data_IF_699770892554
#
_entry.id   IF_699770892554
#
_cell.length_a   1.000
_cell.length_b   1.000
_cell.length_c   1.000
_cell.angle_alpha   90.00
_cell.angle_beta   90.00
_cell.angle_gamma   90.00
#
_symmetry.space_group_name_H-M   'P 1'
#
loop_
_entity.id
_entity.type
_entity.pdbx_description
1 polymer ?
#
# COMPACT_ATOMS: atom_id res chain seq x y z
N UNK A 1 -8.57 0.09 -20.21
CA UNK A 1 -8.17 -1.37 -19.82
C UNK A 1 -7.01 -1.43 -19.76
N UNK A 2 -6.21 -2.01 -19.14
CA UNK A 2 -4.87 -2.06 -19.45
C UNK A 2 -4.03 -2.53 -19.77
N UNK A 3 -2.72 -1.64 -20.48
CA UNK A 3 -2.07 -2.14 -21.73
C UNK A 3 -1.25 -2.88 -21.39
N UNK A 4 -1.20 -4.01 -20.53
CA UNK A 4 -0.06 -4.53 -19.39
C UNK A 4 0.59 -5.48 -20.42
N UNK A 5 0.26 -6.13 -21.65
CA UNK A 5 0.54 -7.28 -22.70
C UNK A 5 1.69 -6.16 -23.61
N UNK A 6 1.80 -4.54 -23.41
CA UNK A 6 2.55 -4.11 -23.87
C UNK A 6 3.80 -3.30 -22.37
N UNK A 7 3.75 -3.31 -21.54
CA UNK A 7 4.54 -3.28 -20.77
C UNK A 7 5.77 -3.88 -20.34
N UNK A 8 6.77 -3.57 -20.76
CA UNK A 8 8.31 -4.36 -20.43
C UNK A 8 8.59 -4.64 -19.18
N UNK A 9 8.02 -4.09 -17.72
CA UNK A 9 8.18 -4.23 -16.77
C UNK A 9 7.15 -3.86 -15.77
N UNK A 10 6.80 -5.11 -14.77
CA UNK A 10 5.61 -5.38 -14.28
C UNK A 10 6.05 -5.35 -12.75
N UNK A 11 6.28 -4.76 -11.83
CA UNK A 11 6.62 -4.67 -10.22
C UNK A 11 5.37 -4.74 -9.38
N UNK A 12 4.83 -5.83 -8.89
CA UNK A 12 3.73 -5.95 -8.05
C UNK A 12 4.05 -5.79 -6.48
N UNK A 13 3.11 -4.93 -5.72
CA UNK A 13 3.52 -5.13 -4.20
C UNK A 13 2.08 -5.09 -3.84
N UNK A 14 1.85 -6.08 -3.45
CA UNK A 14 0.08 -6.53 -2.89
C UNK A 14 0.22 -7.03 -1.75
N UNK A 15 -0.54 -6.89 -0.69
CA UNK A 15 -1.54 -7.33 0.41
C UNK A 15 -2.24 -8.54 0.61
N UNK A 16 -2.77 -9.18 1.00
CA UNK A 16 -4.09 -10.14 0.97
C UNK A 16 -4.94 -9.54 2.14
N UNK A 17 -6.51 -9.71 2.11
CA UNK A 17 -7.31 -9.07 2.45
C UNK A 17 -8.46 -10.47 3.44
N UNK A 18 -8.88 -10.39 4.26
CA UNK A 18 -10.26 -10.80 4.53
C UNK A 18 -9.48 -12.64 4.67
N UNK A 19 -10.39 -13.42 4.13
CA UNK A 19 -9.95 -14.87 3.86
C UNK A 19 -8.63 -15.73 2.73
N UNK A 20 -7.97 -14.74 2.56
CA UNK A 20 -6.78 -14.77 1.18
C UNK A 20 -7.61 -13.79 -0.11
N UNK A 21 -8.13 -13.13 0.56
CA UNK A 21 -8.92 -12.07 -1.11
C UNK A 21 -8.00 -11.26 -1.42
N UNK A 22 -8.45 -10.52 -2.62
CA UNK A 22 -7.68 -9.31 -3.08
C UNK A 22 -8.19 -8.48 -2.31
N UNK A 23 -6.76 -6.84 -1.84
CA UNK A 23 -7.83 -6.12 -1.57
C UNK A 23 -8.74 -5.35 -2.38
N UNK A 24 -9.72 -4.40 -2.12
CA UNK A 24 -10.98 -4.08 -2.79
C UNK A 24 -10.27 -2.81 -4.31
N UNK A 25 -8.79 -2.16 -3.88
CA UNK A 25 -8.67 -1.79 -5.11
C UNK A 25 -7.56 -3.02 -6.19
N UNK A 26 -7.64 -3.82 -5.29
CA UNK A 26 -6.73 -5.38 -6.26
C UNK A 26 -7.64 -6.02 -7.14
N UNK A 27 -9.55 -6.30 -6.46
CA UNK A 27 -10.49 -6.65 -6.99
C UNK A 27 -9.77 -6.44 -8.59
N UNK A 28 -10.27 -5.36 -9.15
CA UNK A 28 -10.36 -5.10 -10.43
C UNK A 28 -8.75 -5.20 -11.41
N UNK A 29 -8.16 -5.50 -10.89
CA UNK A 29 -6.80 -6.02 -11.42
C UNK A 29 -6.91 -7.86 -11.55
N UNK A 30 -7.02 -8.52 -10.26
CA UNK A 30 -7.25 -9.43 -10.34
C UNK A 30 -8.60 -10.16 -11.43
N UNK A 31 -9.61 -9.48 -11.80
CA UNK A 31 -10.35 -9.94 -12.70
C UNK A 31 -10.09 -9.85 -14.12
N UNK A 32 -9.60 -8.62 -14.68
CA UNK A 32 -8.95 -8.44 -15.58
C UNK A 32 -7.67 -9.69 -16.24
N UNK A 33 -6.58 -9.99 -15.47
CA UNK A 33 -5.87 -10.79 -15.66
C UNK A 33 -6.65 -12.75 -15.97
N UNK A 34 -7.40 -12.36 -14.65
CA UNK A 34 -8.55 -13.47 -15.13
C UNK A 34 -9.06 -13.85 -16.46
N UNK A 35 -9.51 -12.80 -17.10
CA UNK A 35 -10.23 -12.72 -18.49
C UNK A 35 -9.14 -13.20 -19.32
N UNK A 36 -7.79 -12.40 -19.24
CA UNK A 36 -6.91 -12.52 -20.45
C UNK A 36 -6.46 -13.98 -20.41
N UNK A 37 -6.30 -14.95 -18.85
CA UNK A 37 -6.35 -16.18 -19.10
C UNK A 37 -7.87 -17.25 -19.87
N UNK A 38 -8.85 -16.86 -19.09
CA UNK A 38 -9.90 -17.03 -19.87
C UNK A 38 -10.10 -17.10 -21.74
N UNK A 39 -9.56 -16.21 -22.21
CA UNK A 39 -9.44 -15.95 -23.95
C UNK A 39 -8.68 -16.73 -24.40
N UNK A 40 -7.32 -16.67 -23.48
CA UNK A 40 -6.34 -17.86 -23.76
C UNK A 40 -6.86 -19.22 -23.93
N UNK A 41 -7.85 -20.06 -23.12
CA UNK A 41 -8.18 -21.10 -23.14
C UNK A 41 -9.42 -21.89 -24.20
N UNK A 42 -10.09 -20.29 -24.83
CA UNK A 42 -10.86 -20.46 -25.88
C UNK A 42 -12.29 -20.64 -25.67
N UNK A 43 -12.67 -20.38 -24.39
CA UNK A 43 -13.77 -20.56 -24.08
C UNK A 43 -14.70 -19.71 -24.19
N UNK A 44 -15.78 -19.61 -25.44
CA UNK A 44 -16.80 -18.40 -25.43
C UNK A 44 -17.24 -17.56 -24.63
N UNK A 45 -17.66 -16.45 -24.80
CA UNK A 45 -17.80 -15.15 -23.98
C UNK A 45 -19.39 -15.93 -23.34
N UNK A 46 -19.65 -16.59 -22.32
CA UNK A 46 -20.74 -16.73 -22.37
C UNK A 46 -21.30 -15.69 -21.18
N UNK A 47 -22.00 -15.12 -21.28
CA UNK A 47 -22.51 -13.79 -20.17
C UNK A 47 -22.20 -14.08 -18.80
N UNK A 48 -21.19 -13.77 -18.33
CA UNK A 48 -20.59 -14.45 -17.30
C UNK A 48 -21.04 -13.09 -16.25
N UNK A 49 -22.66 -13.51 -15.56
CA UNK A 49 -22.69 -12.84 -14.45
C UNK A 49 -21.78 -12.66 -13.03
N UNK A 50 -21.65 -11.66 -12.76
CA UNK A 50 -21.20 -11.31 -11.54
C UNK A 50 -20.54 -11.53 -10.44
N UNK A 51 -20.84 -13.09 -10.59
CA UNK A 51 -20.90 -14.09 -9.44
C UNK A 51 -19.88 -14.82 -8.98
N UNK A 52 -18.60 -14.62 -9.88
CA UNK A 52 -17.09 -15.55 -10.17
C UNK A 52 -16.62 -14.38 -9.48
N UNK A 53 -16.96 -13.29 -9.40
CA UNK A 53 -16.30 -11.86 -8.13
C UNK A 53 -16.20 -12.72 -6.38
N UNK A 54 -16.31 -13.40 -5.95
CA UNK A 54 -16.55 -13.97 -4.63
C UNK A 54 -15.49 -14.74 -4.36
N UNK A 55 -14.71 -14.41 -2.73
CA UNK A 55 -13.68 -15.61 -2.04
C UNK A 55 -13.37 -16.76 -2.75
N UNK A 56 -14.77 -17.64 -2.94
CA UNK A 56 -14.44 -18.92 -3.31
C UNK A 56 -14.01 -19.37 -4.34
N UNK A 57 -13.84 -18.32 -5.65
CA UNK A 57 -13.48 -18.61 -6.85
C UNK A 57 -11.81 -18.36 -6.78
N UNK A 58 -11.32 -17.37 -6.05
CA UNK A 58 -9.92 -17.16 -6.02
C UNK A 58 -9.71 -18.59 -5.01
N UNK A 59 -10.23 -18.86 -3.88
CA UNK A 59 -9.91 -19.95 -3.38
C UNK A 59 -9.74 -21.48 -4.20
N UNK A 60 -10.65 -21.24 -4.92
CA UNK A 60 -10.70 -22.55 -5.67
C UNK A 60 -9.23 -22.64 -6.83
N UNK A 61 -9.01 -21.28 -6.97
CA UNK A 61 -8.00 -21.15 -8.42
C UNK A 61 -6.81 -21.44 -7.08
N UNK A 62 -6.27 -21.07 -6.16
CA UNK A 62 -5.02 -21.22 -4.77
C UNK A 62 -5.12 -22.68 -4.79
N UNK A 63 -6.56 -23.72 -4.98
CA UNK A 63 -6.46 -25.10 -4.43
C UNK A 63 -6.40 -25.56 -5.42
N UNK A 64 -6.08 -25.57 -6.50
CA UNK A 64 -5.99 -26.03 -7.65
C UNK A 64 -4.69 -25.81 -8.13
N UNK A 65 -3.85 -24.89 -8.44
CA UNK A 65 -2.64 -24.55 -8.65
C UNK A 65 -1.65 -25.68 -7.67
N UNK A 66 -2.10 -25.71 -6.31
CA UNK A 66 -1.46 -26.61 -5.02
C UNK A 66 -1.22 -27.72 -5.80
N UNK A 67 -2.36 -28.55 -6.63
CA UNK A 67 -2.66 -29.65 -6.53
C UNK A 67 -2.28 -30.14 -7.56
N UNK A 68 -1.83 -29.00 -9.09
CA UNK A 68 -1.11 -29.54 -9.98
C UNK A 68 0.58 -29.63 -9.59
N UNK A 69 1.01 -28.67 -9.11
CA UNK A 69 2.48 -28.68 -8.31
C UNK A 69 2.87 -30.00 -7.83
N UNK A 70 2.02 -30.77 -7.06
CA UNK A 70 1.83 -31.98 -6.70
C UNK A 70 1.88 -33.05 -7.95
N UNK A 71 1.33 -32.76 -8.70
CA UNK A 71 0.83 -34.06 -10.12
C UNK A 71 2.07 -33.83 -10.93
N UNK A 72 2.98 -32.82 -11.11
CA UNK A 72 4.24 -32.19 -12.00
C UNK A 72 5.11 -32.87 -11.25
N UNK A 73 5.25 -33.58 -10.22
CA UNK A 73 7.01 -33.52 -9.23
C UNK A 73 6.59 -34.96 -9.67
N UNK A 74 5.85 -35.48 -10.52
CA UNK A 74 5.40 -37.18 -11.23
C UNK A 74 6.01 -37.40 -12.55
N UNK A 75 6.42 -36.42 -13.37
CA UNK A 75 6.24 -36.44 -15.28
C UNK A 75 7.43 -35.51 -15.43
N UNK A 76 9.07 -35.49 -14.67
CA UNK A 76 10.25 -35.54 -14.95
C UNK A 76 10.90 -36.26 -16.07
N UNK A 77 10.07 -37.43 -16.35
CA UNK A 77 10.99 -38.12 -17.55
C UNK A 77 9.86 -38.54 -18.42
N UNK A 78 9.64 -37.31 -19.09
CA UNK A 78 9.79 -37.41 -20.62
C UNK A 78 9.93 -36.89 -21.71
N UNK A 79 10.73 -36.94 -22.57
CA UNK A 79 11.46 -36.57 -23.76
C UNK A 79 11.19 -35.69 -24.70
N UNK A 80 12.49 -34.89 -25.22
CA UNK A 80 12.41 -33.89 -26.09
C UNK A 80 11.48 -34.06 -27.42
N UNK A 81 10.30 -33.27 -27.65
CA UNK A 81 10.64 -33.17 -29.52
C UNK A 81 9.27 -31.93 -29.07
N UNK A 82 9.76 -31.09 -30.12
CA UNK A 82 8.73 -29.77 -29.90
C UNK A 82 8.60 -28.43 -29.99
N UNK A 83 8.98 -27.49 -30.89
CA UNK A 83 9.08 -26.49 -30.91
C UNK A 83 7.91 -25.18 -31.57
N UNK A 84 7.18 -25.29 -30.45
CA UNK A 84 6.00 -24.40 -30.95
C UNK A 84 5.82 -23.57 -29.45
N UNK A 85 6.76 -22.42 -29.91
CA UNK A 85 6.36 -21.13 -29.14
C UNK A 85 5.07 -20.48 -28.71
N UNK A 86 4.31 -21.03 -27.51
CA UNK A 86 3.39 -20.84 -27.40
C UNK A 86 3.51 -19.29 -26.81
N UNK A 87 3.98 -18.00 -27.41
CA UNK A 87 3.85 -16.93 -26.45
C UNK A 87 2.33 -17.05 -25.96
N UNK A 88 2.57 -16.83 -24.67
CA UNK A 88 1.33 -16.55 -23.96
C UNK A 88 1.00 -14.68 -24.20
N UNK A 89 -0.24 -14.49 -23.76
CA UNK A 89 -0.32 -13.05 -23.73
C UNK A 89 0.92 -11.78 -23.17
N UNK A 90 1.58 -12.48 -22.26
CA UNK A 90 2.32 -11.69 -21.64
C UNK A 90 3.41 -11.99 -21.76
N UNK A 91 3.94 -12.23 -22.63
CA UNK A 91 5.31 -13.13 -23.40
C UNK A 91 6.03 -12.02 -23.37
N UNK A 92 6.31 -10.87 -23.53
CA UNK A 92 6.93 -9.61 -23.48
C UNK A 92 6.71 -8.92 -22.05
N UNK A 93 6.29 -9.45 -21.20
CA UNK A 93 6.37 -8.50 -19.76
C UNK A 93 7.32 -9.87 -18.56
N UNK A 94 8.17 -8.57 -18.46
CA UNK A 94 9.05 -9.15 -17.33
C UNK A 94 8.35 -8.86 -15.65
N UNK A 95 8.41 -9.00 -14.85
CA UNK A 95 7.38 -9.04 -13.45
C UNK A 95 8.34 -9.75 -12.23
N UNK A 96 8.00 -9.11 -11.13
CA UNK A 96 8.18 -9.62 -9.83
C UNK A 96 7.58 -8.99 -8.76
N UNK A 97 7.02 -9.97 -7.71
CA UNK A 97 5.93 -10.30 -6.97
C UNK A 97 6.27 -10.06 -5.41
N UNK A 98 6.03 -8.89 -4.27
CA UNK A 98 6.13 -9.01 -3.60
C UNK A 98 4.96 -8.81 -2.63
N UNK A 99 4.91 -9.88 -1.94
CA UNK A 99 3.38 -9.91 -1.29
C UNK A 99 3.66 -9.99 0.17
N UNK A 100 2.06 -8.92 0.95
CA UNK A 100 2.10 -8.70 2.09
C UNK A 100 1.36 -9.29 2.43
N UNK A 101 1.55 -10.33 4.05
CA UNK A 101 0.67 -11.07 4.28
C UNK A 101 0.77 -11.02 5.94
N UNK A 102 -0.13 -11.83 6.63
CA UNK A 102 0.03 -12.22 7.98
C UNK A 102 -0.02 -13.67 8.32
N UNK A 103 1.07 -13.97 9.25
CA UNK A 103 0.75 -15.69 9.13
C UNK A 103 0.28 -16.06 10.48
N UNK A 104 -0.27 -14.79 10.94
CA UNK A 104 -1.57 -15.17 11.57
C UNK A 104 -3.12 -15.48 11.21
N UNK A 105 -2.91 -15.81 9.67
CA UNK A 105 -4.25 -16.13 8.97
C UNK A 105 -3.76 -17.04 8.11
N UNK A 106 -4.90 -18.11 7.78
CA UNK A 106 -4.35 -19.37 7.60
C UNK A 106 -4.16 -19.54 5.84
N UNK A 107 -4.49 -18.29 5.30
CA UNK A 107 -4.20 -18.08 3.41
C UNK A 107 -3.26 -17.23 3.07
N UNK A 108 -1.72 -17.25 3.59
CA UNK A 108 -1.08 -16.58 4.18
C UNK A 108 -0.48 -15.57 2.85
N UNK A 109 -0.34 -14.46 2.61
CA UNK A 109 0.20 -13.86 0.94
C UNK A 109 -0.77 -14.36 0.12
N UNK A 110 -1.97 -14.98 0.34
CA UNK A 110 -2.37 -15.64 -0.91
C UNK A 110 -3.12 -15.13 -2.25
N UNK A 111 -3.21 -13.61 -2.34
CA UNK A 111 -3.20 -12.75 -3.23
C UNK A 111 -1.94 -12.34 -3.98
N UNK A 112 -0.70 -12.12 -3.62
CA UNK A 112 0.17 -12.04 -4.44
C UNK A 112 0.44 -13.50 -4.83
N UNK A 113 0.63 -14.19 -4.39
CA UNK A 113 0.80 -15.58 -4.63
C UNK A 113 -0.16 -15.93 -6.32
N UNK A 114 -1.40 -15.72 -5.97
CA UNK A 114 -2.34 -15.47 -7.08
C UNK A 114 -1.82 -15.01 -8.27
N UNK A 115 -1.28 -13.65 -8.10
CA UNK A 115 -1.03 -12.55 -9.09
C UNK A 115 0.13 -13.11 -9.94
N UNK A 116 1.24 -13.93 -8.74
CA UNK A 116 2.17 -13.94 -9.01
C UNK A 116 2.20 -15.59 -9.73
N UNK A 117 1.40 -16.10 -9.77
CA UNK A 117 1.41 -17.24 -10.65
C UNK A 117 0.68 -17.12 -12.14
N UNK A 118 -0.01 -16.62 -11.93
CA UNK A 118 -0.97 -15.79 -13.06
C UNK A 118 -0.20 -15.42 -13.83
N UNK A 119 0.55 -14.45 -13.59
CA UNK A 119 1.72 -13.23 -14.50
C UNK A 119 2.05 -14.57 -15.22
N UNK A 120 2.98 -15.97 -14.29
CA UNK A 120 3.84 -16.74 -15.10
C UNK A 120 3.09 -17.69 -15.99
N UNK A 121 1.85 -18.25 -15.65
CA UNK A 121 1.19 -18.80 -16.10
C UNK A 121 0.26 -18.29 -17.81
N UNK A 122 0.14 -16.73 -17.64
CA UNK A 122 -0.08 -16.02 -19.05
C UNK A 122 1.54 -15.46 -20.09
N UNK A 123 2.46 -16.35 -19.55
CA UNK A 123 3.85 -16.05 -20.18
C UNK A 123 4.70 -15.14 -19.58
N UNK A 124 4.60 -14.39 -19.02
CA UNK A 124 5.33 -13.72 -17.86
C UNK A 124 6.85 -14.53 -17.61
N UNK A 125 7.79 -13.61 -18.36
CA UNK A 125 9.04 -13.57 -17.23
C UNK A 125 9.33 -13.04 -15.93
N UNK A 126 9.44 -14.01 -14.73
CA UNK A 126 9.86 -13.68 -13.70
C UNK A 126 11.38 -13.33 -13.36
N UNK A 127 11.61 -11.67 -12.80
CA UNK A 127 12.92 -11.62 -12.42
C UNK A 127 13.45 -12.14 -11.17
N UNK A 128 12.61 -12.24 -10.30
CA UNK A 128 12.87 -12.76 -8.64
C UNK A 128 11.84 -13.65 -8.47
N UNK A 129 12.02 -14.83 -7.59
CA UNK A 129 10.94 -15.32 -7.21
C UNK A 129 10.51 -14.47 -6.08
N UNK A 130 8.69 -14.84 -6.18
CA UNK A 130 7.53 -14.29 -5.43
C UNK A 130 8.31 -14.40 -3.80
N UNK A 131 8.50 -13.04 -3.08
CA UNK A 131 8.94 -12.60 -2.12
C UNK A 131 7.86 -12.35 -0.94
N UNK A 132 7.65 -12.78 0.29
CA UNK A 132 6.66 -12.58 1.13
C UNK A 132 7.10 -11.55 2.46
N UNK A 133 6.30 -10.63 2.66
CA UNK A 133 6.59 -9.59 3.92
C UNK A 133 5.76 -9.99 4.84
N UNK A 134 6.03 -10.67 6.36
CA UNK A 134 5.39 -11.15 7.07
C UNK A 134 4.85 -9.97 8.05
N UNK A 135 3.73 -9.35 8.44
CA UNK A 135 3.21 -8.47 9.60
C UNK A 135 4.12 -8.64 10.76
N UNK A 136 3.91 -10.17 11.26
CA UNK A 136 4.18 -10.73 12.39
C UNK A 136 5.84 -10.88 12.70
N UNK A 137 6.58 -10.79 11.73
CA UNK A 137 7.94 -10.87 11.41
C UNK A 137 8.70 -10.58 10.36
N UNK A 138 9.50 -9.53 10.46
CA UNK A 138 10.26 -8.66 9.56
C UNK A 138 9.44 -8.33 8.11
N UNK A 139 8.47 -7.93 7.74
CA UNK A 139 7.78 -7.17 6.67
C UNK A 139 8.89 -6.32 5.85
N UNK A 140 9.14 -5.33 7.08
CA UNK A 140 10.04 -4.54 6.38
C UNK A 140 12.19 -4.37 6.10
N UNK A 141 12.50 -5.17 6.75
CA UNK A 141 13.08 -6.15 6.68
C UNK A 141 13.16 -7.13 4.90
N UNK A 142 12.34 -7.76 5.37
CA UNK A 142 12.04 -8.74 3.91
C UNK A 142 11.52 -7.55 2.70
N UNK A 143 11.38 -6.48 2.57
CA UNK A 143 11.17 -5.51 1.58
C UNK A 143 12.12 -5.17 1.19
N UNK A 144 12.87 -4.44 2.34
CA UNK A 144 14.06 -3.70 2.15
C UNK A 144 15.48 -4.55 1.64
N UNK A 145 15.32 -6.47 1.37
CA UNK A 145 16.14 -6.87 0.57
C UNK A 145 15.79 -7.38 -0.37
N UNK A 146 14.27 -7.34 -0.65
CA UNK A 146 14.29 -7.69 -2.23
C UNK A 146 14.05 -6.43 -2.98
N UNK A 147 13.81 -5.34 -2.70
CA UNK A 147 14.04 -3.63 -3.51
C UNK A 147 15.12 -3.69 -3.94
N UNK A 148 16.28 -3.67 -3.27
CA UNK A 148 17.36 -3.25 -4.16
C UNK A 148 18.02 -4.84 -5.10
N UNK A 149 17.25 -5.86 -4.52
CA UNK A 149 17.71 -7.02 -5.72
C UNK A 149 16.85 -7.13 -6.67
N UNK A 150 15.62 -6.45 -6.86
CA UNK A 150 14.65 -6.38 -7.73
C UNK A 150 15.32 -5.34 -8.86
N UNK A 151 15.76 -4.73 -8.54
CA UNK A 151 16.50 -3.35 -9.17
C UNK A 151 17.78 -3.41 -9.65
N UNK A 152 18.47 -5.04 -8.87
CA UNK A 152 20.21 -5.06 -9.54
C UNK A 152 19.25 -5.60 -10.82
N UNK A 153 18.86 -6.67 -10.27
CA UNK A 153 18.28 -8.05 -11.70
C UNK A 153 17.59 -7.23 -13.05
N UNK A 154 16.89 -6.43 -12.67
CA UNK A 154 16.14 -5.99 -13.76
C UNK A 154 16.95 -4.78 -14.28
N UNK A 155 18.07 -4.22 -14.01
CA UNK A 155 18.87 -3.60 -14.57
C UNK A 155 19.72 -4.14 -15.34
N UNK A 156 20.25 -5.41 -15.06
CA UNK A 156 21.02 -6.36 -15.40
C UNK A 156 20.01 -6.84 -17.00
N UNK A 157 18.78 -7.32 -16.66
CA UNK A 157 17.89 -7.65 -17.89
C UNK A 157 17.33 -6.73 -18.77
N UNK A 158 17.72 -5.52 -18.19
CA UNK A 158 17.13 -4.56 -19.53
C UNK A 158 18.98 -3.63 -19.97
N UNK A 159 20.09 -4.34 -20.08
CA UNK A 159 21.00 -4.06 -20.16
C UNK A 159 21.05 -2.86 -19.98
N UNK A 160 21.18 -2.03 -18.89
CA UNK A 160 21.19 -0.36 -17.94
C UNK A 160 22.50 -0.71 -17.71
N UNK A 161 23.75 -0.29 -18.33
CA UNK A 161 24.68 0.12 -17.64
C UNK A 161 25.19 0.83 -16.29
N UNK A 162 25.52 0.48 -15.23
CA UNK A 162 25.90 1.40 -14.06
C UNK A 162 26.43 2.51 -14.30
N UNK A 163 26.14 3.50 -15.13
CA UNK A 163 26.22 4.91 -15.04
C UNK A 163 26.30 5.50 -14.07
N UNK A 164 26.65 6.74 -13.68
CA UNK A 164 26.23 7.41 -12.25
C UNK A 164 24.99 7.72 -12.05
N UNK A 165 23.59 7.51 -12.96
CA UNK A 165 22.75 7.05 -12.70
C UNK A 165 21.81 6.23 -12.05
N UNK A 166 23.01 5.25 -11.97
CA UNK A 166 22.19 4.24 -10.95
C UNK A 166 22.37 4.60 -9.43
N UNK A 167 23.83 5.41 -9.26
CA UNK A 167 23.56 5.91 -8.13
C UNK A 167 23.06 6.83 -7.70
N UNK A 168 22.63 7.62 -7.98
CA UNK A 168 21.38 8.94 -8.37
C UNK A 168 20.37 7.83 -8.14
N UNK A 169 19.82 6.68 -8.99
CA UNK A 169 18.70 6.51 -8.60
C UNK A 169 18.22 5.90 -7.40
N UNK A 170 19.67 4.91 -7.01
CA UNK A 170 19.64 4.44 -5.68
C UNK A 170 19.30 5.66 -4.56
N UNK A 171 20.61 6.20 -4.76
CA UNK A 171 19.90 7.90 -4.03
C UNK A 171 18.44 8.35 -4.00
N UNK A 172 17.92 8.19 -5.04
CA UNK A 172 16.38 8.69 -5.22
C UNK A 172 15.50 7.21 -4.13
N UNK A 173 16.10 6.32 -4.28
CA UNK A 173 15.23 4.93 -3.06
C UNK A 173 15.19 5.55 -1.82
N UNK A 174 16.79 6.31 -1.83
CA UNK A 174 16.34 6.76 -0.64
C UNK A 174 15.24 8.34 -0.14
N UNK A 175 14.34 8.13 -0.45
CA UNK A 175 13.64 9.49 0.61
C UNK A 175 14.27 10.56 0.18
N UNK A 176 14.40 11.54 -0.52
CA UNK A 176 14.56 12.92 -0.90
C UNK A 176 14.96 13.65 0.70
N UNK A 177 16.25 13.89 1.16
CA UNK A 177 16.21 14.10 2.73
C UNK A 177 15.41 15.31 2.97
N UNK A 178 14.27 14.98 3.80
CA UNK A 178 13.85 16.12 4.22
C UNK A 178 14.41 16.65 5.22
N UNK A 179 14.72 18.29 4.68
CA UNK A 179 14.73 19.27 5.64
C UNK A 179 14.02 20.41 6.02
N UNK A 180 14.51 21.04 6.92
CA UNK A 180 13.84 22.03 7.13
C UNK A 180 13.90 23.43 6.01
N UNK A 181 14.77 22.86 4.96
CA UNK A 181 14.52 24.36 4.09
C UNK A 181 14.12 23.37 3.25
N UNK A 182 13.50 22.76 3.06
CA UNK A 182 12.88 21.62 1.68
C UNK A 182 11.07 21.24 2.20
N UNK A 183 10.63 21.93 3.79
CA UNK A 183 9.39 22.22 4.17
C UNK A 183 8.75 23.38 4.34
N UNK A 184 7.54 23.68 4.59
CA UNK A 184 7.47 24.82 4.98
C UNK A 184 6.13 24.50 5.37
N UNK A 185 5.05 25.54 6.71
CA UNK A 185 3.89 25.63 6.86
C UNK A 185 3.84 27.28 6.48
N UNK A 186 2.75 27.63 5.42
CA UNK A 186 2.36 29.04 5.10
C UNK A 186 0.79 29.18 5.60
N UNK A 187 0.27 30.14 6.03
CA UNK A 187 -1.37 30.44 6.20
C UNK A 187 -2.16 30.43 5.31
N UNK A 188 -3.08 29.41 5.73
CA UNK A 188 -3.68 29.59 4.70
C UNK A 188 -5.67 28.92 4.86
N UNK A 189 -6.62 29.63 4.06
CA UNK A 189 -8.04 29.67 4.58
C UNK A 189 -7.96 27.74 5.04
N UNK A 190 -8.69 27.64 6.20
CA UNK A 190 -9.64 26.30 6.09
C UNK A 190 -10.54 25.83 5.59
N UNK A 191 -9.95 24.16 5.17
CA UNK A 191 -10.66 23.23 4.33
C UNK A 191 -11.69 22.99 5.17
N UNK A 192 -12.81 22.53 4.56
CA UNK A 192 -14.08 21.51 5.29
C UNK A 192 -13.67 20.25 5.35
N UNK A 193 -13.84 19.71 6.37
CA UNK A 193 -12.94 18.30 7.17
C UNK A 193 -13.50 17.38 6.39
N UNK A 194 -15.08 17.44 6.27
CA UNK A 194 -15.30 15.88 6.03
C UNK A 194 -14.66 15.86 3.70
N UNK A 195 -14.89 16.91 3.00
CA UNK A 195 -14.17 16.97 1.97
C UNK A 195 -12.66 16.78 2.06
N UNK A 196 -12.09 17.26 3.26
CA UNK A 196 -10.65 16.99 3.18
C UNK A 196 -9.93 15.54 3.63
N UNK A 197 -10.88 14.91 4.46
CA UNK A 197 -11.29 13.43 4.43
C UNK A 197 -11.60 12.78 3.46
N UNK A 198 -12.52 12.83 2.81
CA UNK A 198 -12.92 12.33 1.67
C UNK A 198 -11.99 12.00 0.49
N UNK A 199 -11.26 13.61 0.36
CA UNK A 199 -10.08 13.42 -0.47
C UNK A 199 -9.14 12.47 -0.16
N UNK A 200 -8.47 12.39 0.78
CA UNK A 200 -7.26 11.78 1.32
C UNK A 200 -7.76 10.30 1.28
N UNK A 201 -8.87 9.59 1.59
CA UNK A 201 -8.63 8.60 1.40
C UNK A 201 -9.52 7.76 0.28
N UNK A 202 -9.53 8.44 -0.86
CA UNK A 202 -10.56 8.65 -2.03
C UNK A 202 -12.12 8.02 -2.03
N UNK A 203 -12.30 8.53 -0.30
CA UNK A 203 -13.46 7.54 -0.54
C UNK A 203 -14.56 8.62 0.34
N UNK A 204 -16.03 8.85 -0.37
CA UNK A 204 -17.19 9.52 0.60
C UNK A 204 -17.14 9.33 1.93
N UNK A 205 -16.69 10.46 2.46
CA UNK A 205 -16.91 10.60 3.87
C UNK A 205 -18.20 11.45 4.58
N UNK A 206 -18.97 10.88 5.25
CA UNK A 206 -20.01 11.37 6.01
C UNK A 206 -19.99 11.29 7.64
N UNK A 207 -20.25 12.77 8.14
CA UNK A 207 -20.45 13.13 9.58
C UNK A 207 -22.06 12.76 9.93
N UNK A 208 -22.06 11.43 10.98
CA UNK A 208 -23.15 11.15 11.06
C UNK A 208 -22.94 11.05 13.24
N UNK A 209 -24.07 12.04 13.59
CA UNK A 209 -24.10 12.27 15.21
C UNK A 209 -24.20 10.71 15.89
N UNK A 210 -23.74 10.67 17.09
CA UNK A 210 -23.84 9.43 18.07
C UNK A 210 -25.20 9.61 18.81
N UNK A 211 -25.91 8.68 18.49
CA UNK A 211 -27.31 8.70 19.45
C UNK A 211 -27.10 8.10 21.18
N UNK A 212 -26.20 7.27 21.12
CA UNK A 212 -25.99 6.41 22.14
C UNK A 212 -25.26 5.78 22.50
N UNK A 213 -25.11 5.47 23.59
CA UNK A 213 -23.41 4.66 23.92
C UNK A 213 -23.57 4.13 25.29
N UNK A 214 -23.82 2.97 25.27
CA UNK A 214 -23.57 1.75 26.70
C UNK A 214 -23.22 0.81 26.44
N UNK A 215 -22.43 0.81 28.04
CA UNK A 215 -21.32 -0.66 28.17
C UNK A 215 -22.21 -2.04 28.49
N UNK A 216 -22.45 -2.85 27.49
CA UNK A 216 -22.82 -4.27 27.47
C UNK A 216 -22.31 -4.75 29.01
N UNK A 217 -21.04 -4.35 29.85
CA UNK A 217 -20.21 -5.35 30.49
C UNK A 217 -21.33 -4.70 32.24
N UNK A 218 -21.18 -5.06 33.11
CA UNK A 218 -21.49 -5.07 34.30
C UNK A 218 -20.66 -4.37 35.16
N UNK A 219 -21.24 -4.03 36.39
CA UNK A 219 -20.26 -3.00 36.85
C UNK A 219 -19.46 -4.06 37.74
N UNK A 220 -18.45 -3.71 37.53
CA UNK A 220 -17.07 -4.50 37.77
C UNK A 220 -16.25 -5.16 36.98
N UNK A 221 -16.64 -5.45 35.85
CA UNK A 221 -15.44 -5.88 34.20
C UNK A 221 -14.58 -4.70 34.43
N UNK A 222 -13.62 -5.21 34.27
CA UNK A 222 -11.88 -4.42 33.98
C UNK A 222 -11.96 -4.40 32.55
N UNK A 223 -12.48 -5.18 31.84
CA UNK A 223 -13.02 -4.79 30.16
C UNK A 223 -14.58 -4.14 29.95
N UNK A 224 -14.35 -3.37 28.74
CA UNK A 224 -15.51 -2.36 28.49
C UNK A 224 -15.93 -3.07 26.56
N UNK A 225 -17.28 -3.13 26.73
CA UNK A 225 -17.51 -3.64 25.53
C UNK A 225 -18.59 -2.53 24.71
N UNK A 226 -19.48 -1.52 24.16
CA UNK A 226 -19.54 -0.01 24.10
C UNK A 226 -20.74 -1.19 22.91
N UNK A 227 -21.96 -0.74 23.20
CA UNK A 227 -23.02 -0.26 22.03
C UNK A 227 -22.80 0.95 21.54
N UNK A 228 -23.03 1.15 20.66
CA UNK A 228 -22.74 2.73 19.70
C UNK A 228 -24.32 2.83 19.09
N UNK A 229 -25.06 3.56 18.88
CA UNK A 229 -25.88 4.34 18.39
C UNK A 229 -25.99 5.23 17.57
N UNK A 230 -25.69 5.12 16.14
CA UNK A 230 -25.37 6.26 15.33
C UNK A 230 -26.30 6.71 14.71
N UNK A 231 -26.99 7.69 14.46
CA UNK A 231 -27.67 8.69 13.24
C UNK A 231 -26.99 7.95 11.66
N UNK A 232 -28.22 7.56 11.11
CA UNK A 232 -27.77 7.21 9.61
C UNK A 232 -27.88 8.25 8.81
N UNK A 233 -26.93 9.04 8.03
CA UNK A 233 -27.22 9.98 6.75
C UNK A 233 -28.06 9.11 6.17
N UNK A 234 -29.24 10.07 5.43
CA UNK A 234 -29.78 9.49 4.34
C UNK A 234 -29.18 8.92 3.09
N UNK A 235 -28.34 9.22 2.49
CA UNK A 235 -27.33 9.07 2.01
C UNK A 235 -26.43 7.57 1.94
N UNK A 236 -26.39 7.10 2.78
CA UNK A 236 -26.08 5.98 3.36
C UNK A 236 -26.86 4.54 3.37
N UNK A 237 -26.50 3.63 2.41
CA UNK A 237 -27.44 2.57 2.16
C UNK A 237 -26.71 1.41 3.01
N UNK A 238 -27.26 0.13 4.02
CA UNK A 238 -25.91 -0.88 4.03
C UNK A 238 -27.43 -2.06 4.57
N UNK A 239 -26.63 -3.18 4.06
CA UNK A 239 -27.30 -4.55 4.59
C UNK A 239 -26.86 -5.22 5.81
N UNK A 240 -27.52 -6.27 6.53
CA UNK A 240 -26.90 -6.91 7.71
C UNK A 240 -25.72 -7.77 7.03
N UNK A 241 -24.63 -7.79 7.49
CA UNK A 241 -23.47 -8.04 7.72
C UNK A 241 -22.04 -7.18 7.14
N UNK A 242 -22.75 -6.09 6.07
CA UNK A 242 -21.90 -4.64 6.20
C UNK A 242 -21.09 -4.32 7.38
N UNK A 243 -20.00 -3.54 6.61
CA UNK A 243 -19.15 -2.96 8.18
C UNK A 243 -19.15 -1.71 7.78
N UNK A 244 -18.96 -0.76 8.99
CA UNK A 244 -18.48 0.81 9.08
C UNK A 244 -17.57 1.31 9.24
N UNK A 245 -17.04 1.87 8.01
CA UNK A 245 -15.58 2.47 8.33
C UNK A 245 -15.74 3.88 9.50
N UNK A 246 -14.83 4.08 10.33
CA UNK A 246 -14.96 5.07 11.40
C UNK A 246 -13.74 5.65 11.60
N UNK A 247 -13.39 6.86 11.31
CA UNK A 247 -12.53 7.79 11.38
C UNK A 247 -12.11 8.24 12.42
N UNK A 248 -11.35 7.44 13.01
CA UNK A 248 -10.93 8.03 14.54
C UNK A 248 -10.29 9.52 14.50
N UNK A 249 -9.91 9.69 15.96
CA UNK A 249 -9.85 10.72 16.63
C UNK A 249 -8.39 10.37 17.46
N UNK A 250 -6.94 11.21 17.46
CA UNK A 250 -6.46 10.73 18.26
C UNK A 250 -6.46 11.91 19.74
N UNK A 251 -6.20 10.91 20.97
CA UNK A 251 -6.55 11.49 22.52
C UNK A 251 -6.04 13.04 22.49
N UNK A 252 -6.91 14.03 23.08
CA UNK A 252 -5.73 15.23 22.90
C UNK A 252 -5.09 15.22 23.81
N UNK A 253 -4.77 14.55 25.30
CA UNK A 253 -3.22 14.53 25.29
C UNK A 253 -1.78 14.22 25.24
N UNK A 254 -1.88 13.49 24.08
CA UNK A 254 -1.44 12.85 22.82
C UNK A 254 -0.81 14.36 22.28
N UNK A 255 -1.95 14.63 22.04
CA UNK A 255 -1.66 15.74 20.47
C UNK A 255 -1.18 17.02 21.43
N UNK A 256 -1.49 17.38 22.81
CA UNK A 256 -1.24 18.64 23.36
C UNK A 256 0.42 18.29 23.45
N UNK A 257 0.53 16.76 24.51
CA UNK A 257 1.90 16.54 24.26
C UNK A 257 2.98 16.51 23.52
N UNK A 258 2.92 16.28 21.98
CA UNK A 258 3.49 16.45 20.76
C UNK A 258 3.83 17.73 20.14
N UNK A 259 2.49 18.90 20.54
CA UNK A 259 2.47 20.19 20.45
C UNK A 259 3.49 20.36 21.30
N UNK A 260 3.59 20.51 22.57
CA UNK A 260 4.58 21.23 23.76
C UNK A 260 5.66 20.92 23.37
N UNK A 261 6.26 19.98 22.41
CA UNK A 261 7.60 19.71 22.01
C UNK A 261 8.13 20.26 20.81
N UNK A 262 7.28 20.62 20.11
CA UNK A 262 7.38 21.34 18.86
C UNK A 262 8.15 22.51 18.57
N UNK A 263 9.13 23.20 18.25
CA UNK A 263 9.89 24.35 17.63
C UNK A 263 9.11 24.71 16.75
N UNK A 264 7.73 25.34 17.09
CA UNK A 264 7.09 25.70 15.98
C UNK A 264 6.93 27.39 16.51
N UNK A 265 6.84 28.03 15.18
CA UNK A 265 6.56 30.00 15.35
C UNK A 265 5.13 30.01 15.44
N UNK A 266 4.45 28.80 14.92
CA UNK A 266 2.87 29.26 14.51
C UNK A 266 1.89 29.08 15.71
N UNK A 267 0.87 29.54 15.43
CA UNK A 267 0.00 29.33 16.54
C UNK A 267 -0.63 28.14 15.59
N UNK A 268 -0.15 26.44 17.04
CA UNK A 268 -1.21 25.33 16.41
C UNK A 268 -2.77 24.93 16.53
N UNK A 269 -3.47 26.86 16.29
CA UNK A 269 -4.95 26.36 15.91
C UNK A 269 -4.88 27.40 14.60
N UNK A 270 -4.25 28.17 14.23
CA UNK A 270 -4.13 28.89 12.77
C UNK A 270 -3.96 27.71 11.85
N UNK A 271 -5.38 28.07 10.72
CA UNK A 271 -4.63 27.17 9.42
C UNK A 271 -3.50 27.61 8.83
N UNK A 272 -2.89 25.98 8.24
CA UNK A 272 -1.48 26.39 7.48
C UNK A 272 -1.83 25.05 6.58
N UNK A 273 -1.33 25.14 5.42
CA UNK A 273 -1.11 24.70 4.23
C UNK A 273 0.53 24.07 4.02
N UNK A 274 0.83 22.76 4.27
CA UNK A 274 2.22 22.41 4.09
C UNK A 274 2.09 22.23 2.52
N UNK A 275 3.96 22.72 2.62
CA UNK A 275 4.53 23.13 1.27
C UNK A 275 5.79 22.43 1.10
N UNK A 276 6.10 21.79 -0.06
CA UNK A 276 7.39 20.85 0.01
C UNK A 276 8.05 21.30 -1.79
N UNK A 277 9.19 21.84 -1.50
CA UNK A 277 9.77 22.88 -2.32
C UNK A 277 9.84 21.69 -3.59
N UNK A 278 9.86 21.36 -4.62
CA UNK A 278 9.85 20.94 -5.66
C UNK A 278 10.92 21.81 -6.62
N UNK A 279 12.03 20.89 -7.10
CA UNK A 279 13.36 21.21 -8.23
C UNK A 279 12.10 19.93 -9.45
N UNK A 280 12.44 21.11 -10.43
CA UNK A 280 12.06 20.30 -12.00
C UNK A 280 13.09 21.30 -12.85
N UNK A 281 13.53 19.99 -13.62
CA UNK A 281 14.83 20.06 -14.92
C UNK A 281 14.35 20.70 -15.97
N UNK A 282 14.97 21.60 -15.69
CA UNK A 282 14.05 22.32 -17.16
C UNK A 282 15.47 22.41 -18.40
N UNK A 283 15.31 22.57 -19.66
CA UNK A 283 16.26 23.12 -20.43
C UNK A 283 17.14 24.00 -19.94
N UNK A 284 16.36 24.72 -19.33
CA UNK A 284 17.27 26.36 -19.49
C UNK A 284 17.43 26.24 -17.90
N UNK A 285 17.89 25.14 -16.94
CA UNK A 285 18.20 24.84 -15.94
C UNK A 285 17.25 24.42 -14.81
N UNK A 286 17.58 24.47 -13.51
CA UNK A 286 17.14 23.52 -12.36
C UNK A 286 15.87 24.97 -11.86
N UNK A 287 14.51 24.65 -11.76
CA UNK A 287 13.58 25.57 -11.21
C UNK A 287 12.98 25.17 -9.88
N UNK A 288 12.95 25.97 -8.97
CA UNK A 288 13.02 25.39 -7.91
C UNK A 288 11.56 26.43 -7.35
N UNK A 289 10.41 25.44 -7.12
CA UNK A 289 9.01 26.22 -7.11
C UNK A 289 8.34 25.45 -5.49
N UNK A 290 8.08 26.08 -4.65
CA UNK A 290 7.04 25.28 -3.73
C UNK A 290 5.89 25.09 -4.20
N UNK A 291 5.23 23.83 -3.38
CA UNK A 291 3.98 23.52 -4.26
C UNK A 291 3.31 23.15 -2.46
N UNK A 292 2.01 22.95 -2.90
CA UNK A 292 1.41 22.31 -1.54
C UNK A 292 1.33 20.69 -1.30
N UNK A 293 1.89 19.91 -0.32
CA UNK A 293 1.71 18.58 -0.62
C UNK A 293 0.32 18.18 -1.06
N UNK A 294 0.56 17.23 -1.72
CA UNK A 294 -0.83 16.94 -2.94
C UNK A 294 -1.45 15.93 -2.19
N UNK A 295 -1.36 15.06 -0.63
CA UNK A 295 -2.60 14.76 -0.15
C UNK A 295 -3.21 15.49 1.37
N UNK A 296 -2.63 16.26 1.58
CA UNK A 296 -2.89 16.55 3.08
C UNK A 296 -3.58 18.19 2.85
N UNK A 297 -4.78 18.13 3.29
CA UNK A 297 -5.59 19.66 3.46
C UNK A 297 -5.36 20.63 4.33
N UNK A 298 -5.42 21.91 3.89
CA UNK A 298 -5.56 23.36 4.59
C UNK A 298 -6.15 23.05 5.71
N UNK A 299 -5.62 22.93 7.40
CA UNK A 299 -6.25 22.77 8.65
C UNK A 299 -4.93 23.26 9.38
N UNK A 300 -5.45 23.34 10.63
CA UNK A 300 -4.48 23.69 11.95
C UNK A 300 -3.80 22.25 12.23
N UNK A 301 -2.15 22.70 12.95
CA UNK A 301 -1.27 21.78 12.99
C UNK A 301 -2.33 20.75 14.33
N UNK A 302 -3.17 21.19 15.44
CA UNK A 302 -3.75 20.40 15.62
C UNK A 302 -5.06 19.50 15.23
N UNK A 303 -5.58 20.08 14.16
CA UNK A 303 -6.43 19.10 13.74
C UNK A 303 -5.74 18.24 12.96
N UNK A 304 -4.03 18.46 12.20
CA UNK A 304 -3.63 17.26 11.01
C UNK A 304 -3.39 15.84 12.31
N UNK A 305 -2.73 16.47 13.52
CA UNK A 305 -2.23 15.02 14.54
C UNK A 305 -3.57 14.84 15.39
N UNK A 306 -4.92 15.41 15.50
CA UNK A 306 -6.00 14.64 15.72
C UNK A 306 -6.74 13.54 14.48
N UNK A 307 -6.96 14.19 13.64
CA UNK A 307 -7.03 13.49 12.19
C UNK A 307 -6.77 12.86 11.24
N UNK A 308 -5.59 13.52 10.63
CA UNK A 308 -5.13 13.13 9.53
C UNK A 308 -3.98 12.07 9.90
N UNK A 309 -2.74 12.32 11.11
CA UNK A 309 -1.52 11.06 10.95
C UNK A 309 -2.27 10.78 12.08
N UNK A 310 -1.38 9.35 11.99
CA UNK A 310 -0.73 8.45 12.64
C UNK A 310 0.06 8.99 13.84
N UNK A 311 -0.22 9.04 15.25
CA UNK A 311 0.85 9.59 16.16
C UNK A 311 0.82 7.97 17.24
N UNK A 312 0.03 7.15 16.99
CA UNK A 312 0.57 6.14 18.30
C UNK A 312 0.99 4.40 17.29
N UNK A 313 1.43 4.31 16.23
CA UNK A 313 1.86 3.75 15.74
C UNK A 313 3.30 3.65 15.67
N UNK A 314 4.35 2.68 16.26
CA UNK A 314 5.57 2.72 16.84
C UNK A 314 6.53 3.48 15.05
N UNK A 315 7.70 4.15 15.43
CA UNK A 315 8.42 4.93 14.28
C UNK A 315 8.82 3.81 13.20
N UNK A 316 8.76 4.25 12.46
CA UNK A 316 9.20 3.30 10.90
C UNK A 316 11.10 3.17 11.37
N UNK A 317 11.58 2.52 10.89
CA UNK A 317 13.51 2.63 10.71
C UNK A 317 13.49 3.96 10.32
N UNK A 318 13.42 3.97 8.52
CA UNK A 318 13.65 5.53 8.02
C UNK A 318 13.46 6.77 8.78
N UNK A 319 12.33 6.56 9.67
CA UNK A 319 11.59 7.48 10.81
C UNK A 319 12.19 8.07 11.96
N UNK A 320 12.87 6.59 12.18
CA UNK A 320 13.64 6.73 13.75
C UNK A 320 14.93 7.08 13.17
N UNK A 321 15.57 6.94 11.74
CA UNK A 321 16.96 7.34 10.89
C UNK A 321 16.59 9.11 11.01
N UNK A 322 15.51 9.36 10.37
CA UNK A 322 15.16 11.30 10.40
C UNK A 322 15.18 11.72 12.01
N UNK A 323 14.50 11.14 13.15
CA UNK A 323 14.75 11.74 14.35
C UNK A 323 16.60 11.60 14.93
N UNK A 324 16.93 10.60 13.90
CA UNK A 324 18.77 10.75 14.91
C UNK A 324 19.55 11.70 14.01
N UNK A 325 19.14 12.73 12.76
CA UNK A 325 19.14 13.47 12.39
C UNK A 325 18.96 14.88 12.73
N UNK A 326 18.24 14.75 13.75
CA UNK A 326 17.54 16.01 14.54
C UNK A 326 18.18 15.92 15.59
N UNK A 327 18.12 14.95 16.86
CA UNK A 327 18.48 14.90 17.46
C UNK A 327 20.28 15.58 18.19
N UNK A 328 20.13 15.96 18.84
CA UNK A 328 21.39 17.17 19.52
C UNK A 328 22.28 16.29 20.50
N UNK A 329 21.66 15.18 20.96
CA UNK A 329 22.47 14.37 22.06
C UNK A 329 23.12 13.29 21.30
N UNK A 330 24.60 13.08 21.31
CA UNK A 330 25.53 11.93 20.77
C UNK A 330 24.86 10.74 21.04
N UNK A 331 24.46 10.51 22.08
CA UNK A 331 24.14 8.92 22.75
C UNK A 331 22.61 8.59 22.20
N UNK A 332 21.78 9.67 21.98
CA UNK A 332 20.49 9.47 21.45
C UNK A 332 20.33 9.16 19.85
N UNK A 333 21.28 9.78 19.10
CA UNK A 333 21.76 10.21 17.83
C UNK A 333 22.11 8.52 17.48
N UNK A 334 23.03 8.40 18.78
CA UNK A 334 23.27 6.62 18.63
C UNK A 334 22.62 5.24 18.16
N UNK A 335 21.95 6.17 19.47
CA UNK A 335 20.32 4.79 19.67
C UNK A 335 19.52 4.83 18.89
N UNK A 336 19.49 6.04 18.30
CA UNK A 336 18.20 5.99 17.19
C UNK A 336 18.96 5.13 15.99
N UNK A 337 20.21 5.60 15.40
CA UNK A 337 20.29 5.32 14.17
C UNK A 337 20.94 3.27 14.05
N UNK A 338 20.89 2.95 15.27
CA UNK A 338 20.92 1.16 15.52
C UNK A 338 19.48 0.54 15.09
#
# INVERSE_FOLDING_TARGET
>A
MSKIEHEALLLVVASTFGNGDPPENGQGFAQSLYTIKMDENGLPNGHTNSTLASSASFIKANSQTDRQASLERCDSFRGSTGDADVFGPLSNVRFAVFALGSSAYPNFCAFGSYVDNLLGELGGERLVKLTTGDEMCGQAQAFNKWAPEVFSVACDTFCLDNDETFLEATQMLHSEAITASTVRFVESPPQDLCKALSHLHNKKVWKCPLLGKRNLHGKGSTRATLLLEIERNENISYQPGDHVGVLACNRKELVEGIISYLESTTDPDKPIQLQILKENHTPDGIVRNWVPHDRLPTCSLRTFLTRFLDITTPPSPNLLQFFASCATNPQDQEKLTQ
#
